data_IF_758378101351
#
_entry.id   IF_758378101351
#
_cell.length_a   1.000
_cell.length_b   1.000
_cell.length_c   1.000
_cell.angle_alpha   90.00
_cell.angle_beta   90.00
_cell.angle_gamma   90.00
#
_symmetry.space_group_name_H-M   'P 1'
#
loop_
_entity.id
_entity.type
_entity.pdbx_description
1 polymer ?
#
# COMPACT_ATOMS: atom_id res chain seq x y z
N UNK A 1 5.15 -29.52 -0.25
CA UNK A 1 5.38 -28.65 0.65
C UNK A 1 4.60 -27.80 -0.53
N UNK A 2 3.77 -26.66 0.45
CA UNK A 2 2.33 -25.85 0.09
C UNK A 2 3.37 -24.88 -0.52
N UNK A 3 4.87 -24.27 -0.15
CA UNK A 3 5.10 -23.51 -0.29
C UNK A 3 6.59 -23.97 -0.55
N UNK A 4 6.83 -24.29 -1.28
CA UNK A 4 7.72 -24.46 -2.60
C UNK A 4 9.08 -24.21 -1.58
N UNK A 5 10.13 -24.35 -2.23
CA UNK A 5 11.65 -23.62 -2.08
C UNK A 5 11.27 -22.13 -1.68
N UNK A 6 11.56 -21.38 -0.46
CA UNK A 6 11.72 -20.32 0.07
C UNK A 6 12.78 -19.71 -0.87
N UNK A 7 12.58 -18.69 -1.17
CA UNK A 7 13.73 -17.94 -1.62
C UNK A 7 14.56 -17.75 -0.33
N UNK A 8 16.11 -18.11 -0.82
CA UNK A 8 17.28 -18.12 0.34
C UNK A 8 16.63 -16.30 1.06
N UNK A 9 16.63 -16.52 2.83
CA UNK A 9 16.54 -15.52 3.61
C UNK A 9 17.99 -14.26 3.08
N UNK A 10 17.21 -13.65 2.20
CA UNK A 10 18.01 -12.39 2.19
C UNK A 10 18.08 -11.36 3.40
N UNK A 11 19.47 -11.65 3.96
CA UNK A 11 19.31 -10.47 4.86
C UNK A 11 19.39 -8.80 4.74
N UNK A 12 18.92 -8.49 5.43
CA UNK A 12 18.27 -7.07 5.10
C UNK A 12 19.43 -5.51 5.25
N UNK A 13 20.74 -6.57 5.24
CA UNK A 13 21.96 -6.28 5.62
C UNK A 13 22.76 -6.22 3.71
N UNK A 14 21.79 -7.59 3.38
CA UNK A 14 22.03 -8.18 1.85
C UNK A 14 21.25 -7.29 0.84
N UNK A 15 19.94 -6.29 1.19
CA UNK A 15 19.84 -5.41 0.31
C UNK A 15 20.82 -4.39 0.05
N UNK A 16 21.73 -4.56 -1.07
CA UNK A 16 22.65 -3.53 -1.66
C UNK A 16 22.18 -2.10 -1.28
N UNK A 17 23.14 -1.17 -1.21
CA UNK A 17 22.66 0.39 -1.71
C UNK A 17 23.45 0.41 -2.83
N UNK A 18 22.87 1.08 -3.63
CA UNK A 18 22.85 1.26 -5.00
C UNK A 18 24.05 1.42 -5.21
N UNK A 19 24.91 1.30 -5.30
CA UNK A 19 26.40 1.59 -5.92
C UNK A 19 27.33 0.51 -6.18
N UNK A 20 27.22 -0.49 -5.60
CA UNK A 20 28.77 -1.35 -5.73
C UNK A 20 28.46 -2.47 -6.87
N UNK A 21 26.68 -2.65 -7.33
CA UNK A 21 26.40 -4.49 -8.31
C UNK A 21 25.78 -3.31 -9.65
N UNK A 22 25.84 -2.41 -9.79
CA UNK A 22 25.10 -1.58 -11.09
C UNK A 22 23.51 -1.77 -10.80
N UNK A 23 23.07 -2.63 -9.71
CA UNK A 23 21.60 -2.63 -10.11
C UNK A 23 20.69 -1.16 -9.51
N UNK A 24 19.50 -1.16 -10.35
CA UNK A 24 18.94 0.21 -10.05
C UNK A 24 18.12 0.50 -9.23
N UNK A 25 17.99 1.06 -7.63
CA UNK A 25 17.02 1.38 -6.94
C UNK A 25 16.05 2.54 -7.03
N UNK A 26 15.26 2.40 -6.75
CA UNK A 26 14.12 3.82 -6.86
C UNK A 26 15.09 4.86 -5.46
N UNK A 27 15.53 6.16 -5.61
CA UNK A 27 15.81 7.41 -5.01
C UNK A 27 14.17 7.61 -3.72
N UNK A 28 13.66 7.33 -4.31
CA UNK A 28 12.46 7.06 -2.74
C UNK A 28 11.70 5.90 -3.01
N UNK A 29 10.98 5.94 -1.49
CA UNK A 29 9.55 4.89 -1.40
C UNK A 29 8.18 5.56 -2.66
N UNK A 30 7.60 4.74 -3.24
CA UNK A 30 7.18 5.16 -4.79
C UNK A 30 5.43 4.19 -4.19
N UNK A 31 4.63 4.28 -3.97
CA UNK A 31 3.28 3.94 -4.19
C UNK A 31 2.87 3.51 -6.01
N UNK A 32 3.37 2.81 -6.25
CA UNK A 32 3.20 2.35 -7.43
C UNK A 32 1.63 2.51 -8.27
N UNK A 33 1.03 3.00 -9.60
CA UNK A 33 -0.14 3.12 -9.72
C UNK A 33 -0.59 1.18 -9.99
N UNK A 34 0.29 1.03 -10.48
CA UNK A 34 0.15 -0.71 -11.10
C UNK A 34 1.57 -1.15 -10.59
N UNK A 35 0.62 -2.68 -10.28
CA UNK A 35 2.08 -3.71 -10.04
C UNK A 35 1.70 -5.09 -11.43
N UNK A 36 2.71 -4.86 -11.85
CA UNK A 36 2.84 -5.81 -12.83
C UNK A 36 3.18 -7.32 -12.16
N UNK A 37 1.83 -8.05 -12.69
CA UNK A 37 1.66 -9.56 -11.51
C UNK A 37 2.49 -11.03 -12.82
N UNK A 38 3.34 -11.63 -12.88
CA UNK A 38 3.67 -12.25 -13.51
C UNK A 38 3.36 -13.66 -12.99
N UNK A 39 2.02 -14.75 -13.77
CA UNK A 39 0.90 -15.10 -12.93
C UNK A 39 1.44 -16.91 -13.29
N UNK A 40 2.65 -17.09 -12.37
CA UNK A 40 3.45 -18.44 -12.68
C UNK A 40 5.02 -18.01 -11.64
N UNK A 41 5.48 -19.14 -12.17
CA UNK A 41 7.25 -19.12 -11.01
C UNK A 41 7.85 -18.17 -12.58
N UNK A 42 8.78 -17.39 -11.52
CA UNK A 42 10.11 -17.32 -12.51
C UNK A 42 10.83 -17.54 -13.95
N UNK A 43 10.35 -18.84 -14.27
CA UNK A 43 11.19 -19.66 -15.13
C UNK A 43 9.93 -20.02 -16.32
N UNK A 44 8.93 -19.04 -15.97
CA UNK A 44 7.87 -20.08 -17.13
C UNK A 44 7.23 -18.62 -17.33
N UNK A 45 8.31 -18.69 -19.02
CA UNK A 45 7.70 -17.68 -20.06
C UNK A 45 6.72 -17.71 -20.53
N UNK A 46 6.17 -18.59 -20.62
CA UNK A 46 4.54 -18.88 -20.61
C UNK A 46 3.10 -18.01 -20.14
N UNK A 47 3.57 -17.82 -18.77
CA UNK A 47 2.90 -17.27 -17.62
C UNK A 47 2.49 -15.94 -18.03
N UNK A 48 0.92 -15.22 -17.45
CA UNK A 48 0.65 -14.07 -17.98
C UNK A 48 0.84 -12.64 -17.34
N UNK A 49 1.31 -11.37 -17.95
CA UNK A 49 1.71 -10.49 -17.02
C UNK A 49 0.97 -10.03 -16.64
N UNK A 50 -0.01 -10.01 -15.84
CA UNK A 50 -1.04 -8.84 -15.11
C UNK A 50 -0.92 -7.46 -14.73
N UNK A 51 -1.44 -6.19 -15.08
CA UNK A 51 -1.61 -4.79 -14.71
C UNK A 51 -2.49 -4.57 -13.86
N UNK A 52 -2.49 -4.70 -12.73
CA UNK A 52 -3.01 -5.09 -11.60
C UNK A 52 -2.65 -3.46 -11.03
N UNK A 53 -3.87 -2.89 -10.01
CA UNK A 53 -4.08 -1.58 -9.21
C UNK A 53 -3.36 -1.62 -8.04
N UNK A 54 -2.30 -1.38 -7.72
CA UNK A 54 -1.25 -1.12 -6.10
C UNK A 54 -2.44 -2.19 -5.34
N UNK A 55 -3.55 -0.90 -4.43
CA UNK A 55 -4.54 -1.99 -3.57
C UNK A 55 -4.98 -2.85 -4.16
N UNK A 56 -5.45 -3.08 -5.31
CA UNK A 56 -6.34 -4.40 -5.59
C UNK A 56 -5.59 -5.24 -5.36
N UNK A 57 -4.17 -5.25 -5.72
CA UNK A 57 -3.23 -5.97 -6.17
C UNK A 57 -3.02 -6.64 -4.11
N UNK A 58 -2.98 -5.88 -3.51
CA UNK A 58 -2.62 -5.62 -1.95
C UNK A 58 -4.07 -6.24 -1.26
N UNK A 59 -5.27 -5.89 -2.01
CA UNK A 59 -6.58 -6.34 -1.67
C UNK A 59 -6.33 -8.08 -1.81
N UNK A 60 -6.48 -8.44 -3.17
CA UNK A 60 -6.49 -9.57 -3.09
C UNK A 60 -5.32 -10.73 -2.96
N UNK A 61 -3.71 -10.17 -2.35
CA UNK A 61 -3.13 -11.02 -1.33
C UNK A 61 -3.74 -11.15 -0.31
N UNK A 62 -3.99 -10.30 0.20
CA UNK A 62 -4.53 -10.58 1.80
C UNK A 62 -5.63 -11.21 1.95
N UNK A 63 -6.69 -11.22 0.85
CA UNK A 63 -8.01 -12.43 0.78
C UNK A 63 -7.34 -13.66 0.39
N UNK A 64 -6.07 -13.47 -0.19
CA UNK A 64 -6.02 -15.23 -0.28
C UNK A 64 -4.79 -15.26 1.00
N UNK A 65 -4.02 -15.14 1.92
CA UNK A 65 -3.53 -15.25 2.81
C UNK A 65 -3.84 -15.40 4.05
N UNK A 66 -4.66 -14.13 4.39
CA UNK A 66 -5.66 -14.29 6.10
C UNK A 66 -6.89 -14.51 5.86
N UNK A 67 -7.45 -14.88 7.02
CA UNK A 67 -9.11 -14.60 7.01
C UNK A 67 -9.69 -13.40 7.76
N UNK A 68 -10.57 -12.77 6.84
CA UNK A 68 -11.66 -11.78 7.01
C UNK A 68 -11.98 -11.95 8.51
N UNK A 69 -11.97 -12.42 8.87
CA UNK A 69 -12.48 -12.67 10.55
C UNK A 69 -11.92 -12.94 11.40
N UNK A 70 -10.42 -12.51 11.40
CA UNK A 70 -9.81 -12.53 12.72
C UNK A 70 -9.55 -11.00 12.82
N UNK A 71 -9.00 -10.94 13.96
CA UNK A 71 -9.16 -9.57 14.81
C UNK A 71 -8.02 -8.30 14.00
N UNK A 72 -9.14 -7.44 14.13
CA UNK A 72 -8.53 -5.81 13.11
C UNK A 72 -6.97 -5.87 13.24
N UNK A 73 -6.61 -6.14 14.56
CA UNK A 73 -4.52 -5.66 14.72
C UNK A 73 -3.64 -6.64 13.89
N UNK A 74 -4.75 -7.80 13.50
CA UNK A 74 -3.58 -9.04 13.26
C UNK A 74 -3.96 -8.88 11.88
N UNK A 75 -5.34 -8.21 10.94
CA UNK A 75 -5.48 -7.76 9.87
C UNK A 75 -4.55 -6.50 9.68
N UNK A 76 -4.64 -6.04 9.86
CA UNK A 76 -3.35 -4.67 10.13
C UNK A 76 -1.93 -5.45 9.95
N UNK A 77 -1.70 -6.02 10.89
CA UNK A 77 -0.13 -6.02 10.62
C UNK A 77 -0.21 -7.08 9.81
N UNK A 78 -0.54 -8.09 9.16
CA UNK A 78 -0.49 -8.74 8.25
C UNK A 78 -0.25 -8.13 7.08
N UNK A 79 -1.23 -7.14 7.32
CA UNK A 79 -1.77 -6.12 5.49
C UNK A 79 -0.47 -5.20 5.39
N UNK A 80 0.67 -4.80 6.58
CA UNK A 80 1.19 -4.00 6.75
C UNK A 80 2.89 -4.51 6.37
N UNK A 81 2.90 -6.00 6.32
CA UNK A 81 3.92 -6.88 6.20
C UNK A 81 3.31 -7.01 4.60
N UNK A 82 2.31 -7.46 4.07
CA UNK A 82 2.03 -7.36 2.48
C UNK A 82 2.94 -6.48 1.64
N UNK A 83 2.12 -5.23 2.15
CA UNK A 83 2.53 -3.79 1.55
C UNK A 83 4.01 -3.64 1.39
N UNK A 84 4.58 -3.71 2.86
CA UNK A 84 6.27 -3.61 2.68
C UNK A 84 6.84 -4.63 1.88
N UNK A 85 6.21 -6.05 2.08
CA UNK A 85 7.35 -6.69 1.34
C UNK A 85 7.16 -6.64 -0.30
N UNK A 86 5.77 -5.82 -0.94
CA UNK A 86 5.52 -5.29 -2.03
C UNK A 86 6.39 -4.06 -2.32
N UNK A 87 6.53 -3.46 -1.68
CA UNK A 87 7.36 -2.47 -1.61
C UNK A 87 8.90 -2.26 -1.73
N UNK A 88 9.42 -3.28 -1.00
CA UNK A 88 10.57 -3.79 -1.34
C UNK A 88 10.91 -4.09 -2.56
N UNK A 89 9.89 -5.27 -3.20
CA UNK A 89 10.17 -5.44 -4.40
C UNK A 89 9.78 -4.41 -5.60
N UNK A 90 9.47 -3.37 -5.42
CA UNK A 90 9.27 -2.17 -5.92
C UNK A 90 10.33 -0.96 -5.66
N UNK A 91 10.56 -1.07 -4.64
CA UNK A 91 11.88 -0.20 -4.70
C UNK A 91 13.42 -0.62 -4.96
N UNK A 92 13.20 -2.13 -5.08
CA UNK A 92 14.90 -2.60 -5.27
C UNK A 92 14.84 -2.74 -7.12
N UNK A 93 13.44 -2.37 -7.63
CA UNK A 93 13.32 -3.34 -8.97
C UNK A 93 13.83 -4.24 -9.04
N UNK A 94 13.76 -5.70 -7.97
CA UNK A 94 14.08 -6.58 -7.81
C UNK A 94 13.75 -7.74 -9.06
N UNK A 95 13.31 -7.90 -9.96
CA UNK A 95 12.92 -8.51 -11.34
C UNK A 95 13.82 -7.59 -12.27
N UNK A 96 13.34 -6.55 -12.11
CA UNK A 96 13.84 -5.58 -13.79
C UNK A 96 15.31 -6.00 -13.87
N UNK A 97 16.39 -6.00 -12.43
CA UNK A 97 17.46 -5.78 -12.62
C UNK A 97 17.96 -6.78 -12.65
N UNK A 98 17.01 -8.47 -12.93
CA UNK A 98 17.48 -9.44 -13.53
C UNK A 98 16.57 -9.66 -14.67
N UNK A 99 16.23 -8.71 -15.48
CA UNK A 99 16.10 -8.56 -16.96
C UNK A 99 14.80 -8.98 -16.93
N UNK A 100 13.82 -9.10 -16.24
CA UNK A 100 12.56 -9.48 -16.47
C UNK A 100 11.93 -7.89 -15.93
N UNK A 101 10.35 -8.15 -17.15
CA UNK A 101 9.79 -7.14 -17.65
C UNK A 101 8.35 -6.96 -16.10
N UNK A 102 8.33 -7.79 -15.23
CA UNK A 102 7.02 -7.60 -14.11
C UNK A 102 7.79 -7.22 -12.84
N UNK A 103 7.25 -7.25 -12.04
CA UNK A 103 7.27 -6.43 -10.92
C UNK A 103 7.38 -7.55 -9.55
N UNK A 104 6.98 -8.23 -9.44
CA UNK A 104 5.99 -9.43 -8.48
C UNK A 104 5.86 -10.50 -9.35
N UNK A 105 5.68 -11.85 -8.50
CA UNK A 105 5.44 -12.87 -9.25
C UNK A 105 4.06 -13.47 -8.38
N UNK A 106 3.01 -14.36 -8.62
CA UNK A 106 2.25 -15.28 -7.93
C UNK A 106 2.70 -16.21 -7.22
N UNK A 107 3.86 -16.80 -7.21
CA UNK A 107 4.52 -18.29 -7.24
C UNK A 107 5.26 -17.66 -5.37
N UNK A 108 4.19 -18.60 -4.97
CA UNK A 108 4.61 -18.45 -2.82
C UNK A 108 5.62 -19.29 -2.92
N UNK A 109 6.74 -19.27 -3.66
CA UNK A 109 8.27 -19.83 -3.76
C UNK A 109 9.27 -18.58 -3.36
N UNK A 110 8.53 -17.14 -4.12
CA UNK A 110 9.06 -16.38 -4.11
C UNK A 110 8.63 -14.95 -3.69
N UNK A 111 7.39 -15.09 -3.65
CA UNK A 111 6.52 -13.38 -3.55
C UNK A 111 5.21 -14.19 -2.82
N UNK A 112 4.27 -13.56 -3.09
CA UNK A 112 2.46 -13.76 -2.22
C UNK A 112 1.90 -14.53 -3.08
N UNK A 113 0.79 -15.53 -2.37
CA UNK A 113 0.09 -15.68 -3.32
C UNK A 113 -1.18 -14.72 -3.62
N UNK A 114 -1.08 -14.63 -5.29
CA UNK A 114 -2.39 -14.15 -5.68
C UNK A 114 -2.62 -14.96 -6.88
N UNK A 115 -4.36 -14.49 -7.33
CA UNK A 115 -5.04 -14.99 -7.91
C UNK A 115 -6.34 -14.48 -9.04
N UNK A 116 -5.71 -14.20 -10.00
CA UNK A 116 -6.81 -13.29 -10.86
C UNK A 116 -8.30 -13.86 -10.77
N UNK A 117 -8.71 -12.29 -10.43
CA UNK A 117 -10.53 -12.67 -10.35
C UNK A 117 -10.89 -13.12 -8.80
N UNK A 118 -10.01 -13.14 -7.97
CA UNK A 118 -9.95 -13.45 -6.50
C UNK A 118 -11.40 -12.22 -5.69
N UNK A 119 -12.02 -12.69 -5.45
CA UNK A 119 -13.01 -11.92 -4.41
C UNK A 119 -12.40 -11.88 -3.13
N UNK A 120 -13.05 -10.05 -2.69
CA UNK A 120 -12.14 -9.73 -1.69
C UNK A 120 -13.14 -9.59 -0.69
N UNK A 121 -12.52 -9.35 0.58
CA UNK A 121 -13.33 -9.11 1.78
C UNK A 121 -13.54 -7.47 2.11
N UNK A 122 -15.10 -7.20 2.40
CA UNK A 122 -15.25 -5.31 2.80
C UNK A 122 -13.64 -4.97 3.98
N UNK A 123 -13.78 -6.01 5.38
CA UNK A 123 -12.88 -5.89 6.39
C UNK A 123 -11.60 -5.70 5.87
N UNK A 124 -10.88 -6.36 5.12
CA UNK A 124 -9.96 -6.14 4.30
C UNK A 124 -9.76 -5.03 3.63
N UNK A 125 -10.53 -5.20 2.47
CA UNK A 125 -10.84 -3.74 1.73
C UNK A 125 -10.76 -2.30 2.02
N UNK A 126 -11.51 -2.20 3.39
CA UNK A 126 -11.31 -1.07 4.33
C UNK A 126 -9.64 -1.04 4.52
N UNK A 127 -9.08 -1.76 5.97
CA UNK A 127 -8.08 -1.87 5.87
C UNK A 127 -7.17 -1.38 4.88
N UNK A 128 -6.83 -2.03 4.00
CA UNK A 128 -6.23 -1.38 2.53
C UNK A 128 -6.26 -0.39 2.27
N UNK A 129 -7.49 0.46 2.32
CA UNK A 129 -7.76 1.42 2.00
C UNK A 129 -7.58 3.31 2.80
N UNK A 130 -7.47 2.26 4.17
CA UNK A 130 -6.85 3.43 5.12
C UNK A 130 -5.24 3.45 5.08
N UNK A 131 -4.57 2.17 4.93
CA UNK A 131 -3.15 2.41 5.13
C UNK A 131 -2.46 2.27 3.81
N UNK A 132 -3.07 1.82 2.69
CA UNK A 132 -2.33 1.89 1.58
C UNK A 132 -0.85 2.28 1.44
N UNK A 133 -0.82 3.34 1.82
CA UNK A 133 0.73 3.98 1.73
C UNK A 133 2.29 3.74 2.81
N UNK A 134 1.35 3.26 3.72
CA UNK A 134 2.32 2.58 4.43
C UNK A 134 3.33 1.38 4.59
N UNK A 135 4.60 1.42 4.90
CA UNK A 135 5.24 0.69 5.07
C UNK A 135 6.37 0.78 6.15
N UNK A 136 6.63 -1.04 6.71
CA UNK A 136 7.82 -0.84 7.42
C UNK A 136 9.15 -0.63 7.00
N UNK A 137 9.97 -0.13 7.92
CA UNK A 137 11.03 0.64 7.88
C UNK A 137 11.71 0.43 9.17
N UNK A 138 13.55 0.67 8.86
CA UNK A 138 14.34 0.81 10.07
C UNK A 138 14.82 2.35 9.93
N UNK A 139 15.33 2.68 11.15
CA UNK A 139 15.98 3.85 11.63
C UNK A 139 17.16 4.35 10.61
N UNK A 140 16.94 5.35 9.79
CA UNK A 140 17.60 5.43 9.14
C UNK A 140 17.95 4.94 7.44
N UNK A 141 17.07 3.93 7.65
CA UNK A 141 16.89 3.11 5.86
C UNK A 141 15.60 3.83 5.48
N UNK A 142 15.91 4.25 3.96
CA UNK A 142 14.66 4.53 3.23
C UNK A 142 13.81 3.40 2.75
N UNK A 143 14.63 2.20 2.19
CA UNK A 143 14.45 1.04 2.00
C UNK A 143 13.51 0.26 2.87
N UNK A 144 11.98 -0.14 2.24
CA UNK A 144 10.93 -1.08 3.20
C UNK A 144 11.89 -2.24 3.43
N UNK A 145 11.07 -2.61 4.42
CA UNK A 145 11.90 -4.37 4.85
C UNK A 145 11.28 -5.31 3.77
N UNK A 146 11.85 -6.28 4.49
CA UNK A 146 11.72 -7.43 2.94
C UNK A 146 10.84 -8.48 4.23
N UNK A 147 9.78 -8.53 4.67
CA UNK A 147 9.15 -8.90 5.59
C UNK A 147 8.42 -10.05 4.91
N UNK A 148 9.33 -11.29 4.92
CA UNK A 148 8.99 -12.59 4.80
C UNK A 148 7.83 -12.98 6.13
N UNK A 149 6.88 -14.04 5.57
CA UNK A 149 6.08 -14.32 6.61
C UNK A 149 5.44 -15.96 5.92
N UNK A 150 4.78 -16.80 6.75
CA UNK A 150 4.37 -17.83 6.44
C UNK A 150 2.94 -18.50 7.63
N UNK A 151 2.58 -19.17 6.89
CA UNK A 151 1.08 -19.70 7.67
C UNK A 151 1.54 -20.28 9.24
N UNK A 152 3.28 -20.77 9.47
CA UNK A 152 3.02 -21.14 11.19
C UNK A 152 2.28 -22.19 11.56
N UNK A 153 1.63 -22.82 10.84
CA UNK A 153 0.70 -24.29 10.86
C UNK A 153 1.75 -25.41 10.01
N UNK A 154 1.64 -24.91 9.48
CA UNK A 154 1.84 -26.58 7.96
C UNK A 154 3.17 -26.45 7.22
N UNK A 155 3.68 -25.03 8.20
CA UNK A 155 5.39 -24.91 7.79
C UNK A 155 6.09 -23.88 8.49
N UNK A 156 6.67 -24.52 8.99
CA UNK A 156 7.78 -23.75 9.81
C UNK A 156 9.04 -22.95 9.20
N UNK A 157 8.65 -21.96 9.66
CA UNK A 157 9.57 -20.71 9.00
C UNK A 157 11.06 -20.49 9.69
N UNK A 158 12.06 -19.96 9.46
CA UNK A 158 13.01 -19.44 10.51
C UNK A 158 12.52 -17.94 10.61
N UNK A 159 12.35 -17.18 11.67
CA UNK A 159 12.25 -16.23 12.46
C UNK A 159 11.69 -15.07 11.27
N UNK A 160 10.80 -15.26 10.48
CA UNK A 160 9.50 -14.77 9.92
C UNK A 160 8.12 -14.44 10.48
N UNK A 161 7.73 -13.81 10.24
CA UNK A 161 6.58 -13.87 10.85
C UNK A 161 5.56 -14.72 10.63
N UNK A 162 4.69 -15.71 11.66
CA UNK A 162 3.80 -16.88 11.44
C UNK A 162 2.39 -15.97 11.59
N UNK A 163 1.66 -16.43 10.53
CA UNK A 163 0.14 -16.15 10.29
C UNK A 163 -0.55 -15.92 11.22
N UNK A 164 -1.00 -17.19 11.85
CA UNK A 164 -1.37 -17.67 12.62
C UNK A 164 -0.53 -17.50 14.26
N UNK A 165 0.23 -17.28 14.37
CA UNK A 165 0.73 -16.79 15.57
C UNK A 165 0.67 -14.82 15.50
N UNK A 166 0.39 -14.59 14.17
CA UNK A 166 0.14 -12.86 14.91
C UNK A 166 -1.27 -12.95 15.06
N UNK A 167 -2.30 -14.00 14.70
CA UNK A 167 -3.17 -14.00 15.31
C UNK A 167 -3.46 -14.04 16.88
N UNK A 168 -2.48 -15.19 17.25
CA UNK A 168 -2.84 -15.58 18.60
C UNK A 168 -2.34 -14.52 19.55
N UNK A 169 -1.16 -13.44 18.87
CA UNK A 169 -0.88 -12.14 19.92
C UNK A 169 -2.39 -11.35 19.79
N UNK A 170 -2.89 -11.14 18.46
CA UNK A 170 -4.29 -10.36 18.16
C UNK A 170 -5.10 -10.98 19.03
N UNK A 171 -5.34 -11.88 19.69
CA UNK A 171 -6.62 -12.45 20.48
C UNK A 171 -6.23 -12.04 22.16
N UNK A 172 -4.68 -11.94 21.60
CA UNK A 172 -4.40 -11.57 23.35
C UNK A 172 -3.90 -10.03 22.98
N UNK A 173 -4.95 -9.32 22.58
CA UNK A 173 -4.85 -7.60 22.63
C UNK A 173 -4.07 -6.78 21.94
N UNK A 174 -3.02 -7.22 21.23
CA UNK A 174 -1.95 -6.42 20.81
C UNK A 174 -2.03 -6.04 19.41
N UNK A 175 -1.73 -4.92 19.57
CA UNK A 175 -1.55 -3.42 18.76
C UNK A 175 -1.04 -4.22 17.39
N UNK A 176 -1.15 -3.61 16.12
CA UNK A 176 -0.66 -3.84 14.86
C UNK A 176 0.83 -3.86 15.13
N UNK A 177 2.12 -2.63 15.16
CA UNK A 177 3.11 -2.53 15.75
C UNK A 177 3.60 -3.34 16.76
N UNK A 178 3.00 -3.59 18.05
CA UNK A 178 3.39 -4.31 18.81
C UNK A 178 3.74 -6.13 17.89
N UNK A 179 2.33 -6.58 17.11
CA UNK A 179 2.70 -7.75 16.54
C UNK A 179 3.91 -7.97 16.00
N UNK A 180 3.94 -6.65 15.17
CA UNK A 180 4.92 -6.27 13.93
C UNK A 180 6.65 -6.62 14.25
N UNK A 181 6.45 -6.19 15.86
CA UNK A 181 8.27 -5.98 16.61
C UNK A 181 8.21 -7.14 17.10
N UNK A 182 7.41 -7.80 17.45
CA UNK A 182 7.51 -9.27 17.83
C UNK A 182 8.14 -10.28 17.16
N UNK A 183 8.05 -10.24 15.60
CA UNK A 183 8.56 -10.54 14.84
C UNK A 183 9.92 -10.25 14.22
N UNK A 184 9.75 -8.79 13.62
CA UNK A 184 10.60 -7.58 12.91
C UNK A 184 11.95 -7.02 13.82
N UNK A 185 11.27 -6.94 15.30
CA UNK A 185 12.18 -6.37 16.07
C UNK A 185 11.84 -4.94 16.28
N UNK A 186 12.46 -4.80 18.20
CA UNK A 186 11.62 -3.28 18.32
C UNK A 186 12.28 -2.23 17.79
N UNK A 187 13.55 -1.96 16.56
CA UNK A 187 13.59 -0.76 15.67
C UNK A 187 13.06 -0.54 14.80
N UNK A 188 11.69 -1.64 14.33
CA UNK A 188 11.42 -1.54 13.45
C UNK A 188 10.27 -0.55 13.57
N UNK A 189 9.40 0.23 12.73
CA UNK A 189 8.41 1.26 12.94
C UNK A 189 7.64 1.55 11.21
N UNK A 190 6.74 1.60 11.40
CA UNK A 190 6.06 2.17 10.13
C UNK A 190 6.43 3.43 10.14
N UNK A 191 6.24 3.41 8.53
CA UNK A 191 6.35 4.62 7.82
C UNK A 191 5.39 4.61 6.58
N UNK A 192 5.08 6.06 6.07
CA UNK A 192 4.57 6.23 4.80
C UNK A 192 5.66 7.11 3.77
N UNK A 193 4.75 6.23 2.53
CA UNK A 193 5.88 6.52 1.30
C UNK A 193 5.25 7.98 1.17
N UNK A 194 6.67 9.00 0.40
CA UNK A 194 6.95 10.05 0.08
C UNK A 194 6.10 10.47 -1.06
N UNK A 195 5.24 9.24 -2.26
CA UNK A 195 5.36 10.02 -3.32
C UNK A 195 4.65 8.34 -3.73
N UNK A 196 3.11 9.10 -4.16
CA UNK A 196 2.12 8.21 -4.94
C UNK A 196 2.15 8.03 -6.39
N UNK A 197 2.52 6.88 -7.29
CA UNK A 197 3.08 7.18 -9.11
C UNK A 197 1.01 7.60 -9.12
N UNK A 198 1.45 8.64 -10.51
CA UNK A 198 0.65 9.31 -10.84
C UNK A 198 -0.32 10.79 -9.73
N UNK A 199 0.03 10.73 -8.33
CA UNK A 199 -0.36 11.85 -7.71
C UNK A 199 0.62 12.71 -7.80
N UNK A 200 -0.12 13.97 -7.82
CA UNK A 200 1.34 15.72 -7.83
C UNK A 200 1.91 15.63 -6.77
N UNK A 201 1.18 14.60 -5.61
CA UNK A 201 2.00 15.45 -4.18
C UNK A 201 1.50 14.29 -3.35
N UNK A 202 2.45 14.18 -2.27
CA UNK A 202 2.15 13.93 -0.78
C UNK A 202 1.23 13.88 0.43
N UNK A 203 0.85 12.71 1.09
CA UNK A 203 0.09 13.47 2.37
C UNK A 203 0.50 14.74 3.10
N UNK A 204 0.65 15.89 3.54
CA UNK A 204 0.98 16.67 3.95
C UNK A 204 1.28 16.40 5.60
N UNK A 205 1.31 15.00 6.04
CA UNK A 205 1.22 14.57 7.62
C UNK A 205 0.72 14.95 8.72
N UNK A 206 -0.41 15.72 8.40
CA UNK A 206 -2.04 16.30 9.23
C UNK A 206 -2.76 16.41 8.44
N UNK A 207 -4.35 15.98 9.06
CA UNK A 207 -5.41 16.15 8.97
C UNK A 207 -5.62 17.70 8.15
N UNK A 208 -6.59 17.85 7.27
CA UNK A 208 -6.77 18.94 6.79
C UNK A 208 -8.30 19.87 7.80
N UNK A 209 -8.83 20.21 8.12
CA UNK A 209 -9.34 20.82 8.73
C UNK A 209 -10.22 22.35 8.60
N UNK A 210 -11.08 22.85 9.37
CA UNK A 210 -11.74 24.30 9.35
C UNK A 210 -10.47 24.95 10.24
N UNK A 211 -10.20 26.29 9.70
CA UNK A 211 -8.89 26.92 9.64
C UNK A 211 -7.90 26.20 9.53
N UNK A 212 -7.30 25.51 8.47
CA UNK A 212 -6.13 24.84 7.89
C UNK A 212 -5.70 25.98 6.81
N UNK A 213 -4.81 26.15 6.66
CA UNK A 213 -4.73 27.45 5.19
C UNK A 213 -3.17 26.56 4.53
N UNK A 214 -2.76 27.11 3.26
CA UNK A 214 -1.42 27.00 2.68
C UNK A 214 -1.70 26.37 1.53
N UNK A 215 -1.09 25.61 1.06
CA UNK A 215 -0.74 25.41 -0.27
C UNK A 215 -1.17 23.45 -0.63
N UNK A 216 -1.13 22.95 0.38
CA UNK A 216 -2.10 21.61 0.42
C UNK A 216 -3.46 21.70 0.66
N UNK A 217 -3.84 23.29 1.53
CA UNK A 217 -5.36 22.92 1.26
C UNK A 217 -5.96 23.53 -0.37
N UNK A 218 -5.12 24.67 -0.69
CA UNK A 218 -5.13 25.15 -2.12
C UNK A 218 -5.42 23.73 -3.26
N UNK A 219 -4.34 22.70 -2.71
CA UNK A 219 -4.35 21.81 -4.16
C UNK A 219 -5.47 20.81 -3.67
N UNK A 220 -5.85 20.71 -2.46
CA UNK A 220 -6.89 20.04 -2.48
C UNK A 220 -8.32 20.40 -2.77
N UNK A 221 -8.84 21.39 -2.55
CA UNK A 221 -9.58 22.57 -3.62
C UNK A 221 -9.17 22.47 -4.94
N UNK A 222 -8.10 22.63 -5.63
CA UNK A 222 -8.50 22.20 -7.12
C UNK A 222 -8.72 21.08 -7.59
N UNK A 223 -8.19 20.13 -6.71
CA UNK A 223 -8.21 18.59 -7.18
C UNK A 223 -9.93 18.36 -6.95
N UNK A 224 -10.72 18.40 -5.38
CA UNK A 224 -12.28 18.32 -5.73
C UNK A 224 -12.96 19.43 -6.25
N UNK A 225 -12.76 20.50 -7.03
CA UNK A 225 -12.98 21.09 -8.00
C UNK A 225 -13.27 20.07 -9.36
N UNK A 226 -12.04 19.46 -9.61
CA UNK A 226 -12.00 18.73 -10.87
C UNK A 226 -12.78 17.63 -11.28
N UNK A 227 -12.88 17.03 -9.79
CA UNK A 227 -13.71 15.91 -9.30
C UNK A 227 -15.13 15.91 -9.59
N UNK A 228 -15.57 17.73 -9.17
CA UNK A 228 -16.96 17.65 -9.20
C UNK A 228 -17.66 17.79 -10.74
N UNK A 229 -16.32 18.21 -11.35
CA UNK A 229 -17.05 18.04 -12.69
C UNK A 229 -17.58 16.85 -13.02
N UNK A 230 -17.15 15.68 -12.72
CA UNK A 230 -17.34 14.36 -13.35
C UNK A 230 -18.45 14.00 -12.31
N UNK A 231 -18.58 14.11 -10.93
CA UNK A 231 -19.69 14.19 -10.04
C UNK A 231 -20.11 15.67 -9.36
N UNK A 232 -21.44 15.55 -10.19
CA UNK A 232 -22.25 17.09 -10.22
C UNK A 232 -22.68 17.17 -8.53
N UNK A 233 -22.86 16.18 -7.55
CA UNK A 233 -23.16 16.09 -6.48
C UNK A 233 -22.41 16.38 -5.35
N UNK A 234 -20.83 16.71 -5.84
CA UNK A 234 -19.98 17.40 -4.90
C UNK A 234 -19.96 18.91 -5.29
N UNK A 235 -20.37 19.78 -4.32
CA UNK A 235 -20.20 21.46 -4.70
C UNK A 235 -18.77 22.28 -5.30
N UNK A 236 -18.64 22.62 -5.80
CA UNK A 236 -17.82 23.50 -6.49
C UNK A 236 -17.03 24.41 -4.69
N UNK A 237 -16.08 24.65 -4.98
CA UNK A 237 -15.69 25.41 -3.89
C UNK A 237 -14.80 26.81 -4.38
N UNK A 238 -14.57 27.69 -3.38
CA UNK A 238 -13.28 29.00 -3.54
C UNK A 238 -11.93 27.55 -3.84
N UNK A 239 -10.75 28.15 -4.57
CA UNK A 239 -9.66 27.86 -4.42
C UNK A 239 -8.91 29.17 -3.92
N UNK A 240 -9.10 29.16 -2.27
CA UNK A 240 -8.25 30.36 -1.83
C UNK A 240 -7.35 29.71 -0.86
N UNK A 241 -6.92 28.52 -0.62
CA UNK A 241 -5.81 27.74 0.28
C UNK A 241 -6.29 28.19 1.63
N UNK A 242 -7.86 28.21 2.16
CA UNK A 242 -8.19 28.26 3.28
C UNK A 242 -9.50 27.28 3.31
N UNK A 243 -9.58 26.16 4.44
CA UNK A 243 -10.35 25.68 4.96
C UNK A 243 -11.36 25.89 5.91
N UNK A 244 -12.36 26.34 5.06
CA UNK A 244 -13.78 27.07 5.69
C UNK A 244 -14.61 26.14 5.88
N UNK A 245 -15.92 26.43 5.86
CA UNK A 245 -17.31 25.90 6.22
C UNK A 245 -17.31 24.80 4.97
N UNK A 246 -17.47 26.14 3.71
CA UNK A 246 -17.72 25.27 2.20
C UNK A 246 -16.83 24.02 2.07
N UNK A 247 -15.77 24.12 2.17
CA UNK A 247 -14.58 23.41 2.08
C UNK A 247 -14.95 21.96 2.64
N UNK A 248 -15.16 22.01 4.32
CA UNK A 248 -15.78 20.94 4.63
C UNK A 248 -16.93 20.58 4.62
N UNK A 249 -18.14 21.01 3.84
CA UNK A 249 -19.26 20.76 3.27
C UNK A 249 -18.61 19.57 2.02
N UNK A 250 -18.42 20.04 1.15
CA UNK A 250 -17.86 19.80 -0.05
C UNK A 250 -17.22 18.30 0.36
N UNK A 251 -15.89 18.47 1.14
CA UNK A 251 -15.41 17.45 1.64
C UNK A 251 -16.37 16.21 1.99
N UNK A 252 -17.79 16.09 2.75
CA UNK A 252 -18.40 15.32 3.09
C UNK A 252 -19.20 14.78 2.63
N UNK A 253 -19.57 15.36 1.55
CA UNK A 253 -20.29 15.30 -0.15
C UNK A 253 -19.32 14.27 -0.83
N UNK A 254 -18.37 14.25 -0.51
CA UNK A 254 -16.72 13.37 -1.27
C UNK A 254 -17.03 12.35 -0.65
N UNK A 255 -17.02 12.26 1.11
CA UNK A 255 -17.12 11.13 1.70
C UNK A 255 -17.84 10.24 1.33
N UNK A 256 -19.08 10.81 1.38
CA UNK A 256 -20.29 10.10 1.16
C UNK A 256 -20.85 9.51 -0.56
N UNK A 257 -20.25 10.29 -1.07
CA UNK A 257 -20.06 9.86 -2.45
C UNK A 257 -18.96 8.53 -2.59
N UNK A 258 -17.73 8.44 -1.73
CA UNK A 258 -16.76 7.39 -2.16
C UNK A 258 -16.79 6.49 -0.87
N UNK A 259 -18.13 6.08 0.12
CA UNK A 259 -18.16 5.50 0.94
C UNK A 259 -16.80 5.82 1.98
N UNK A 260 -17.00 6.80 2.47
CA UNK A 260 -15.75 7.44 3.55
C UNK A 260 -16.75 7.65 4.75
N UNK A 261 -16.09 7.57 5.97
CA UNK A 261 -16.70 8.23 7.07
C UNK A 261 -17.19 10.31 6.90
N UNK A 262 -17.95 10.08 6.93
CA UNK A 262 -18.39 11.70 6.63
C UNK A 262 -18.05 12.87 7.71
N UNK A 263 -16.69 12.99 8.12
CA UNK A 263 -16.40 13.96 9.02
C UNK A 263 -16.14 15.49 8.67
N UNK A 264 -16.02 15.41 7.79
CA UNK A 264 -15.67 16.81 6.60
C UNK A 264 -14.34 17.11 6.84
N UNK A 265 -13.16 16.17 7.44
CA UNK A 265 -12.05 16.58 7.53
C UNK A 265 -11.56 15.51 6.57
N UNK A 266 -10.11 16.34 5.62
CA UNK A 266 -9.68 15.46 4.95
C UNK A 266 -8.37 15.08 5.70
N UNK A 267 -8.65 13.83 6.39
CA UNK A 267 -7.55 12.76 6.95
C UNK A 267 -6.62 11.73 5.96
N UNK A 268 -5.67 10.99 6.07
CA UNK A 268 -5.20 10.19 5.87
C UNK A 268 -6.10 9.58 4.01
N UNK A 269 -7.00 8.99 4.80
CA UNK A 269 -7.90 8.05 3.81
C UNK A 269 -8.68 8.71 3.09
N UNK A 270 -9.18 10.05 3.28
CA UNK A 270 -10.10 11.23 2.31
C UNK A 270 -8.74 11.82 1.47
N UNK A 271 -7.56 11.90 1.97
CA UNK A 271 -6.47 13.02 1.17
C UNK A 271 -6.60 11.97 -0.06
N UNK A 272 -5.89 10.39 0.25
CA UNK A 272 -5.86 9.75 -1.03
C UNK A 272 -6.98 9.05 -1.90
N UNK A 273 -7.99 9.40 -1.34
CA UNK A 273 -9.10 9.13 -2.08
C UNK A 273 -9.22 10.44 -3.20
N UNK A 274 -9.31 11.79 -2.76
CA UNK A 274 -9.21 12.52 -3.33
C UNK A 274 -8.33 12.35 -4.74
N UNK A 275 -7.01 12.17 -4.20
CA UNK A 275 -5.68 11.73 -5.27
C UNK A 275 -5.76 10.81 -5.75
N UNK A 276 -6.62 9.82 -5.87
CA UNK A 276 -7.05 8.53 -6.95
C UNK A 276 -8.04 9.26 -7.66
N UNK A 277 -9.37 9.48 -7.48
CA UNK A 277 -10.27 10.02 -7.80
C UNK A 277 -10.10 11.00 -8.92
N UNK A 278 -8.88 12.02 -8.58
CA UNK A 278 -8.74 13.10 -9.47
C UNK A 278 -7.86 12.88 -10.32
N UNK A 279 -6.82 11.74 -10.20
CA UNK A 279 -6.03 11.25 -11.44
C UNK A 279 -6.70 10.06 -12.44
N UNK A 280 -8.07 9.36 -11.63
CA UNK A 280 -8.91 8.80 -12.92
C UNK A 280 -9.81 9.94 -13.34
N UNK A 281 -9.93 10.99 -13.32
CA UNK A 281 -10.96 11.71 -13.96
C UNK A 281 -10.01 12.93 -14.44
N UNK A 282 -8.97 13.27 -14.15
CA UNK A 282 -7.98 13.79 -14.98
C UNK A 282 -6.87 13.35 -15.99
N UNK A 283 -7.20 12.14 -16.42
CA UNK A 283 -6.73 11.11 -16.99
C UNK A 283 -5.06 11.52 -16.94
N UNK A 284 -4.38 11.88 -16.02
CA UNK A 284 -2.84 12.45 -15.94
C UNK A 284 -2.31 11.08 -16.67
N UNK A 285 -2.75 9.93 -15.67
CA UNK A 285 -2.07 8.61 -15.98
C UNK A 285 -2.05 8.39 -18.00
N UNK A 286 -2.95 9.02 -18.48
CA UNK A 286 -2.86 8.57 -19.85
C UNK A 286 -2.07 9.32 -21.06
N UNK A 287 -1.94 10.28 -20.35
CA UNK A 287 -1.00 11.48 -21.37
C UNK A 287 0.65 11.66 -21.40
N UNK A 288 1.24 10.21 -20.57
CA UNK A 288 2.60 9.87 -20.80
C UNK A 288 2.75 8.67 -21.05
N UNK A 289 2.79 8.39 -22.50
CA UNK A 289 3.20 6.97 -22.96
C UNK A 289 4.76 6.41 -22.59
#
# INVERSE_FOLDING_TARGET
TLWGDYPPNIAEDEIKPVNESGEIVLSRVVIPEFVIVHDGAITDQTAQNYYVRYKDYIKNVAACEVYSTWPRSTLEANILAIMSFTLNRVYTEWYRNKGHDFTITSSTAYDHKWINGKTTYDSINTIVDEIFASYLSRPNVRQPILTQYCDGKRVSCPEWMTQWGSKYLGDQGYTPIEILRYYYGESMYINTAEQISGIPSSWPGYDLTIGSTGDKVRQMQEQLNRIAKDYPSIPTIPVDGTYGQQTADAVRVFQNVFGLGQTGVVDYPTWYKISEIYVAVSRIAELNP
#
